data_IF_904889700345
#
_entry.id   IF_904889700345
#
_cell.length_a   1.000
_cell.length_b   1.000
_cell.length_c   1.000
_cell.angle_alpha   90.00
_cell.angle_beta   90.00
_cell.angle_gamma   90.00
#
_symmetry.space_group_name_H-M   'P 1'
#
loop_
_entity.id
_entity.type
_entity.pdbx_description
1 polymer ?
#
# COMPACT_ATOMS: atom_id res chain seq x y z
N UNK A 1 12.14 -3.96 -9.59
CA UNK A 1 10.67 -4.26 -9.49
C UNK A 1 10.45 -5.13 -8.39
N UNK A 2 9.90 -5.37 -7.27
CA UNK A 2 9.39 -6.01 -6.37
C UNK A 2 7.79 -7.05 -6.75
N UNK A 3 8.44 -8.52 -6.74
CA UNK A 3 7.73 -9.43 -7.29
C UNK A 3 7.00 -9.89 -5.89
N UNK A 4 5.86 -10.56 -6.29
CA UNK A 4 5.06 -10.92 -5.17
C UNK A 4 4.59 -12.19 -5.60
N UNK A 5 4.38 -13.80 -4.69
CA UNK A 5 3.80 -14.79 -5.15
C UNK A 5 2.81 -14.60 -4.40
N UNK A 6 1.55 -15.54 -4.96
CA UNK A 6 0.38 -15.42 -4.15
C UNK A 6 0.34 -16.30 -4.33
N UNK A 7 0.40 -17.32 -3.42
CA UNK A 7 -0.27 -18.71 -3.12
C UNK A 7 -1.51 -19.64 -2.41
N UNK A 8 -2.30 -19.89 -2.71
CA UNK A 8 -3.67 -20.41 -2.10
C UNK A 8 -2.70 -21.02 -0.99
N UNK A 9 -2.93 -20.87 0.45
CA UNK A 9 -2.34 -20.12 1.67
C UNK A 9 -4.08 -20.83 2.70
N UNK A 10 -3.92 -22.06 3.29
CA UNK A 10 -4.87 -22.50 3.83
C UNK A 10 -4.22 -22.32 5.46
N UNK A 11 -5.04 -22.03 6.57
CA UNK A 11 -4.76 -22.09 8.24
C UNK A 11 -3.54 -21.23 8.30
N UNK A 12 -2.71 -21.66 9.71
CA UNK A 12 -1.37 -20.95 10.00
C UNK A 12 -0.52 -19.88 9.32
N UNK A 13 -0.71 -20.43 7.54
CA UNK A 13 0.41 -19.80 6.85
C UNK A 13 0.83 -18.69 6.45
N UNK A 14 -0.65 -17.67 7.00
CA UNK A 14 -0.19 -15.95 7.14
C UNK A 14 1.09 -15.60 7.43
N UNK A 15 1.68 -15.96 8.59
CA UNK A 15 2.93 -15.66 9.33
C UNK A 15 4.06 -16.14 8.77
N UNK A 16 4.06 -17.27 7.52
CA UNK A 16 4.86 -17.43 6.77
C UNK A 16 4.96 -16.90 5.70
N UNK A 17 3.75 -16.12 5.08
CA UNK A 17 3.88 -15.66 3.86
C UNK A 17 4.51 -13.92 4.23
N UNK A 18 4.34 -13.80 5.49
CA UNK A 18 5.19 -12.40 5.52
C UNK A 18 6.42 -12.82 5.93
N UNK A 19 7.09 -13.69 6.37
CA UNK A 19 8.52 -14.17 6.70
C UNK A 19 9.34 -14.55 5.40
N UNK A 20 8.26 -15.22 4.44
CA UNK A 20 8.77 -15.19 3.12
C UNK A 20 8.94 -13.79 2.49
N UNK A 21 8.06 -13.02 2.39
CA UNK A 21 8.17 -11.52 1.50
C UNK A 21 9.75 -11.30 2.30
N UNK A 22 9.65 -11.31 3.83
CA UNK A 22 11.05 -10.30 4.00
C UNK A 22 12.16 -11.31 3.95
N UNK A 23 12.18 -12.61 3.36
CA UNK A 23 13.69 -13.34 3.38
C UNK A 23 13.76 -13.55 1.45
N UNK A 24 12.34 -12.99 1.10
CA UNK A 24 12.80 -13.16 -0.50
C UNK A 24 13.52 -11.70 -0.87
N UNK A 25 13.41 -10.72 -0.13
CA UNK A 25 14.18 -9.36 -0.05
C UNK A 25 15.26 -9.49 0.09
N UNK A 26 16.00 -10.31 0.72
CA UNK A 26 17.50 -10.63 1.11
C UNK A 26 18.29 -11.07 -0.31
N UNK A 27 17.67 -11.54 -1.36
CA UNK A 27 17.70 -11.76 -2.38
C UNK A 27 17.19 -11.23 -3.94
N UNK A 28 17.83 -10.44 -4.39
CA UNK A 28 17.61 -9.31 -5.71
C UNK A 28 16.35 -10.00 -6.56
N UNK A 29 15.49 -9.51 -6.45
CA UNK A 29 14.54 -9.41 -7.14
C UNK A 29 14.66 -10.68 -9.16
N UNK A 30 15.47 -9.88 -8.99
CA UNK A 30 16.67 -10.37 -10.50
C UNK A 30 17.24 -11.35 -10.24
N UNK A 31 17.30 -12.40 -9.25
CA UNK A 31 17.68 -13.70 -8.83
C UNK A 31 17.39 -14.74 -8.42
N UNK A 32 15.72 -14.32 -8.47
CA UNK A 32 15.18 -15.40 -7.93
C UNK A 32 14.62 -16.02 -9.63
N UNK A 33 15.22 -17.22 -10.23
CA UNK A 33 14.41 -18.05 -11.10
C UNK A 33 12.76 -18.97 -10.75
N UNK A 34 11.91 -17.77 -11.55
CA UNK A 34 10.73 -18.10 -11.54
C UNK A 34 9.97 -19.33 -11.32
N UNK A 35 11.02 -20.57 -11.72
CA UNK A 35 11.12 -21.85 -11.77
C UNK A 35 11.29 -22.46 -10.31
N UNK A 36 12.26 -21.70 -9.46
CA UNK A 36 12.94 -22.37 -7.98
C UNK A 36 11.33 -21.57 -6.93
N UNK A 37 10.72 -20.69 -7.38
CA UNK A 37 9.77 -20.28 -6.73
C UNK A 37 8.51 -20.81 -6.69
N UNK A 38 7.68 -22.03 -8.03
CA UNK A 38 6.94 -22.19 -8.25
C UNK A 38 7.22 -23.51 -7.67
N UNK A 39 8.64 -23.98 -7.74
CA UNK A 39 9.03 -25.11 -7.27
C UNK A 39 8.92 -25.75 -5.79
N UNK A 40 9.16 -24.49 -5.06
CA UNK A 40 9.18 -24.08 -3.41
C UNK A 40 7.04 -24.43 -2.95
N UNK A 41 6.58 -23.26 -3.82
CA UNK A 41 5.46 -23.44 -3.23
C UNK A 41 4.33 -24.50 -4.02
N UNK A 42 4.47 -25.02 -5.29
CA UNK A 42 4.07 -26.38 -5.33
C UNK A 42 2.40 -26.40 -6.16
N UNK A 43 2.62 -25.19 -6.97
CA UNK A 43 1.76 -24.04 -7.20
C UNK A 43 1.61 -23.26 -8.63
N UNK A 44 0.73 -23.12 -9.16
CA UNK A 44 0.89 -22.09 -10.47
C UNK A 44 1.05 -20.89 -9.86
N UNK A 45 2.06 -20.06 -9.90
CA UNK A 45 3.06 -18.68 -9.61
C UNK A 45 2.52 -17.74 -10.53
N UNK A 46 1.82 -16.75 -10.17
CA UNK A 46 1.47 -15.48 -11.22
C UNK A 46 2.11 -14.39 -10.09
N UNK A 47 2.58 -13.13 -10.85
CA UNK A 47 3.14 -12.35 -10.73
C UNK A 47 2.38 -10.83 -10.55
N UNK A 48 2.17 -10.31 -9.65
CA UNK A 48 1.00 -8.74 -9.53
C UNK A 48 1.61 -8.04 -8.93
N UNK A 49 1.63 -6.79 -8.90
CA UNK A 49 1.83 -5.46 -8.21
C UNK A 49 0.69 -5.39 -7.33
N UNK A 50 1.69 -4.96 -6.38
CA UNK A 50 0.51 -4.75 -4.74
C UNK A 50 -0.46 -3.85 -4.45
N UNK A 51 -1.02 -2.75 -6.07
CA UNK A 51 -2.23 -2.54 -6.27
C UNK A 51 -2.85 -3.33 -6.46
N UNK A 52 -2.36 -4.25 -7.51
CA UNK A 52 -3.66 -5.31 -8.17
C UNK A 52 -4.09 -6.37 -6.77
N UNK A 53 -3.29 -6.94 -6.09
CA UNK A 53 -3.26 -7.24 -4.31
C UNK A 53 -4.76 -6.25 -3.95
N UNK A 54 -4.62 -5.44 -3.72
CA UNK A 54 -5.25 -4.48 -3.05
C UNK A 54 -7.05 -4.38 -3.85
N UNK A 55 -7.07 -4.72 -5.20
CA UNK A 55 -8.18 -4.57 -5.97
C UNK A 55 -8.57 -6.30 -5.78
N UNK A 56 -7.73 -7.15 -5.57
CA UNK A 56 -8.46 -8.58 -5.50
C UNK A 56 -9.13 -8.60 -4.06
N UNK A 57 -8.88 -8.38 -3.00
CA UNK A 57 -9.24 -7.69 -1.74
C UNK A 57 -10.80 -7.27 -1.72
N UNK A 58 -11.15 -6.49 -2.67
CA UNK A 58 -12.48 -6.19 -3.00
C UNK A 58 -13.65 -7.14 -3.74
N UNK A 59 -12.89 -8.41 -4.58
CA UNK A 59 -13.37 -9.58 -4.92
C UNK A 59 -13.54 -10.72 -4.42
N UNK A 60 -12.74 -10.46 -3.07
CA UNK A 60 -12.10 -11.80 -1.76
C UNK A 60 -11.86 -11.53 -1.18
N UNK A 61 -13.32 -11.43 -0.14
CA UNK A 61 -13.25 -10.64 1.14
C UNK A 61 -12.82 -11.52 1.99
N UNK A 62 -12.53 -13.18 1.83
CA UNK A 62 -11.89 -14.25 2.62
C UNK A 62 -10.39 -13.55 3.12
N UNK A 63 -9.97 -13.46 1.61
CA UNK A 63 -8.60 -13.08 1.48
C UNK A 63 -7.93 -11.65 2.21
N UNK A 64 -8.79 -10.96 2.52
CA UNK A 64 -8.60 -9.48 3.05
C UNK A 64 -7.36 -8.88 4.17
N UNK A 65 -7.71 -10.03 5.12
CA UNK A 65 -6.83 -9.97 6.19
C UNK A 65 -5.11 -10.32 5.64
N UNK A 66 -5.10 -11.34 5.09
CA UNK A 66 -3.65 -12.14 3.84
C UNK A 66 -3.29 -10.95 3.14
N UNK A 67 -3.61 -10.15 2.19
CA UNK A 67 -3.70 -9.14 1.52
C UNK A 67 -3.35 -8.05 2.04
N UNK A 68 -3.59 -7.33 2.99
CA UNK A 68 -3.20 -6.79 4.07
C UNK A 68 -2.60 -6.93 4.51
N UNK A 69 -1.92 -7.90 4.99
CA UNK A 69 -0.31 -8.59 5.75
C UNK A 69 0.83 -8.28 4.74
N UNK A 70 0.35 -8.24 3.63
CA UNK A 70 1.22 -8.86 2.56
C UNK A 70 1.28 -6.95 1.87
N UNK A 71 0.55 -6.40 1.85
CA UNK A 71 0.43 -4.75 1.47
C UNK A 71 1.16 -4.19 2.14
N UNK A 72 1.12 -4.60 3.68
CA UNK A 72 1.92 -3.98 4.69
C UNK A 72 3.11 -4.10 4.85
N UNK A 73 4.03 -5.35 4.57
CA UNK A 73 4.79 -5.36 4.58
C UNK A 73 5.60 -4.97 3.38
N UNK A 74 5.18 -5.09 2.46
CA UNK A 74 5.73 -4.53 1.01
C UNK A 74 6.10 -3.16 1.39
N UNK A 75 5.12 -2.23 2.08
CA UNK A 75 5.29 -0.96 1.96
C UNK A 75 6.12 -0.63 3.17
N UNK A 76 6.54 -1.07 4.23
CA UNK A 76 7.22 -1.09 5.32
C UNK A 76 9.28 -2.03 4.77
N UNK A 77 8.84 -2.29 3.51
CA UNK A 77 10.32 -2.82 3.03
C UNK A 77 10.61 -1.99 1.93
N UNK A 78 9.72 -1.10 1.45
CA UNK A 78 10.15 -0.14 0.20
C UNK A 78 10.56 1.24 1.28
N UNK A 79 9.42 1.84 2.57
CA UNK A 79 9.74 2.56 3.28
C UNK A 79 11.08 2.58 4.46
N UNK A 80 11.62 0.89 4.20
CA UNK A 80 12.87 0.95 5.34
C UNK A 80 14.35 0.45 4.31
N UNK A 81 13.69 0.79 3.10
CA UNK A 81 14.46 0.82 1.58
C UNK A 81 15.36 2.57 1.59
N UNK A 82 14.01 3.23 1.31
CA UNK A 82 14.09 4.81 1.15
C UNK A 82 14.81 5.53 2.43
N UNK A 83 14.63 4.88 3.34
CA UNK A 83 14.92 5.13 4.85
C UNK A 83 16.26 4.85 5.65
N UNK A 84 17.16 4.40 4.51
CA UNK A 84 18.36 3.88 5.28
C UNK A 84 19.43 4.69 6.32
N UNK A 85 19.04 6.10 5.71
CA UNK A 85 19.80 7.40 6.05
C UNK A 85 19.11 8.51 6.55
N UNK A 86 19.02 9.14 7.86
CA UNK A 86 18.27 10.42 8.06
C UNK A 86 18.49 11.02 7.35
N UNK A 87 17.25 11.59 6.94
CA UNK A 87 16.96 12.88 6.47
C UNK A 87 17.40 14.35 6.81
N UNK A 88 17.97 14.25 8.11
CA UNK A 88 18.23 15.18 8.97
C UNK A 88 19.54 15.72 8.81
N UNK A 89 20.50 14.82 8.91
CA UNK A 89 21.89 14.95 9.14
C UNK A 89 22.72 13.88 8.05
N UNK A 90 21.53 12.54 7.50
CA UNK A 90 22.55 11.88 6.87
C UNK A 90 22.94 10.45 7.51
N UNK A 91 22.73 10.90 8.87
CA UNK A 91 23.22 9.45 9.34
C UNK A 91 22.43 8.30 9.45
N UNK A 92 23.30 7.07 9.17
CA UNK A 92 22.95 5.84 9.42
C UNK A 92 21.04 5.78 10.04
N UNK A 93 20.32 4.91 9.98
CA UNK A 93 19.27 4.37 10.65
C UNK A 93 19.45 3.22 10.63
N UNK A 94 19.05 2.75 12.15
CA UNK A 94 19.05 0.88 12.11
C UNK A 94 17.56 0.56 11.93
N UNK A 95 17.21 -0.61 11.49
CA UNK A 95 15.92 -1.01 12.09
C UNK A 95 15.64 -2.03 13.55
N UNK A 96 14.59 -1.39 14.17
CA UNK A 96 14.05 -1.88 15.13
C UNK A 96 12.60 -2.19 15.63
N UNK A 97 12.24 -2.99 16.46
CA UNK A 97 10.95 -2.93 16.70
C UNK A 97 10.26 -4.35 15.90
N UNK A 98 10.67 -4.95 15.58
CA UNK A 98 9.92 -6.06 14.34
C UNK A 98 9.95 -5.53 13.28
N UNK A 99 10.92 -4.34 12.91
CA UNK A 99 10.51 -3.94 11.33
C UNK A 99 9.56 -2.84 11.61
N UNK A 100 8.80 -2.31 12.57
CA UNK A 100 7.96 -1.33 12.77
C UNK A 100 8.27 0.02 12.83
N UNK A 101 9.57 -0.28 12.88
CA UNK A 101 10.11 1.57 13.13
C UNK A 101 11.92 1.46 12.48
N UNK A 102 12.62 2.59 12.46
CA UNK A 102 14.16 2.40 12.25
C UNK A 102 14.31 3.68 13.76
N UNK A 103 15.68 3.41 14.11
CA UNK A 103 16.31 4.61 15.15
C UNK A 103 17.31 5.07 14.58
N UNK A 104 17.15 6.63 14.96
CA UNK A 104 18.36 7.46 15.08
C UNK A 104 18.99 8.24 15.84
N UNK A 105 20.29 8.00 16.58
CA UNK A 105 20.78 8.11 17.81
C UNK A 105 19.71 8.38 19.41
N UNK A 106 18.63 7.06 19.17
CA UNK A 106 18.01 6.51 20.14
C UNK A 106 16.68 7.08 20.22
N UNK A 107 16.25 7.94 19.17
CA UNK A 107 15.06 8.46 18.47
C UNK A 107 14.48 7.67 17.51
N UNK A 108 13.07 7.73 17.69
CA UNK A 108 12.02 6.46 16.66
C UNK A 108 11.75 7.49 15.94
N UNK A 109 12.04 6.61 14.22
CA UNK A 109 11.56 7.13 12.88
C UNK A 109 10.66 6.01 12.73
N UNK A 110 9.44 6.45 12.04
CA UNK A 110 8.22 5.45 11.90
C UNK A 110 8.06 5.89 10.42
N UNK A 111 7.08 4.89 9.68
CA UNK A 111 6.65 4.85 8.53
C UNK A 111 5.70 6.25 8.13
N UNK A 112 6.02 7.09 7.47
CA UNK A 112 4.67 8.02 7.20
C UNK A 112 3.44 7.49 6.80
N UNK A 113 2.19 8.13 7.01
CA UNK A 113 1.08 7.25 6.40
C UNK A 113 0.38 8.77 5.96
N UNK A 114 -0.01 8.86 4.87
CA UNK A 114 -1.05 10.23 4.06
C UNK A 114 -2.24 9.74 3.73
N UNK A 115 -2.89 9.76 4.82
CA UNK A 115 -4.75 9.73 4.89
C UNK A 115 -4.97 10.71 3.49
N UNK A 116 -6.44 9.98 2.56
CA UNK A 116 -6.50 10.74 1.61
C UNK A 116 -8.12 10.75 1.92
N UNK A 117 -9.06 11.69 1.68
CA UNK A 117 -10.19 12.19 1.72
C UNK A 117 -10.92 12.06 0.35
N UNK A 118 -11.90 10.91 0.13
CA UNK A 118 -12.86 10.64 -0.88
C UNK A 118 -14.12 10.84 -0.53
N UNK A 119 -14.46 12.00 -1.39
CA UNK A 119 -16.09 12.75 -1.51
C UNK A 119 -16.78 12.19 -2.33
N UNK A 120 -18.17 11.42 -2.08
CA UNK A 120 -18.92 11.21 -2.81
C UNK A 120 -19.99 12.33 -2.76
N UNK A 121 -20.17 13.44 -3.67
CA UNK A 121 -21.23 14.91 -3.67
C UNK A 121 -22.26 14.47 -3.96
N UNK A 122 -23.18 14.08 -3.31
CA UNK A 122 -24.70 14.34 -3.56
C UNK A 122 -25.65 15.03 -4.37
N UNK A 123 -26.70 15.03 -5.24
CA UNK A 123 -27.49 16.35 -5.01
C UNK A 123 -28.52 16.00 -3.92
N UNK A 124 -29.59 17.05 -3.45
CA UNK A 124 -30.48 17.23 -2.65
C UNK A 124 -31.22 15.93 -2.70
N UNK A 125 -31.34 15.49 -4.27
CA UNK A 125 -32.67 14.60 -3.94
C UNK A 125 -32.35 13.17 -4.31
N UNK A 126 -30.85 13.08 -4.22
CA UNK A 126 -29.85 11.63 -4.32
C UNK A 126 -29.65 11.05 -5.32
N UNK A 127 -30.48 12.30 -6.42
CA UNK A 127 -30.55 11.10 -7.57
C UNK A 127 -29.20 11.18 -8.55
N UNK A 128 -28.34 12.17 -8.37
CA UNK A 128 -27.17 12.76 -8.78
C UNK A 128 -26.29 12.75 -7.94
N UNK A 129 -24.71 12.38 -8.88
CA UNK A 129 -23.21 12.90 -7.95
C UNK A 129 -22.58 13.36 -8.54
N UNK A 130 -21.61 13.80 -8.23
CA UNK A 130 -20.72 15.20 -8.83
C UNK A 130 -19.56 13.44 -9.37
N UNK A 131 -18.65 14.07 -10.23
CA UNK A 131 -17.61 12.99 -11.00
C UNK A 131 -16.29 13.94 -11.49
N UNK A 132 -15.34 13.87 -11.05
CA UNK A 132 -13.92 14.16 -12.11
C UNK A 132 -13.68 13.20 -13.01
N UNK A 133 -13.09 13.97 -13.68
CA UNK A 133 -12.21 13.18 -15.08
C UNK A 133 -10.75 13.71 -15.21
N UNK A 134 -10.15 12.66 -14.93
CA UNK A 134 -8.82 13.68 -15.08
C UNK A 134 -8.09 13.61 -16.87
N UNK A 135 -7.81 13.99 -17.67
CA UNK A 135 -6.85 14.09 -18.81
C UNK A 135 -6.62 13.06 -19.09
N UNK A 136 -5.53 12.21 -17.77
CA UNK A 136 -4.52 11.25 -17.60
C UNK A 136 -5.46 9.58 -17.44
N UNK A 137 -6.80 10.03 -17.44
CA UNK A 137 -7.52 9.13 -17.15
C UNK A 137 -7.71 7.91 -18.57
N UNK A 138 -8.03 6.60 -18.41
CA UNK A 138 -8.78 5.87 -19.37
C UNK A 138 -10.05 6.75 -19.97
N UNK A 139 -10.67 6.60 -21.15
CA UNK A 139 -11.65 6.70 -21.77
C UNK A 139 -12.85 6.53 -20.64
N UNK A 140 -13.87 7.01 -20.65
CA UNK A 140 -14.85 6.51 -19.58
C UNK A 140 -14.92 6.55 -18.55
N UNK A 141 -13.44 6.83 -17.62
CA UNK A 141 -13.59 6.48 -16.14
C UNK A 141 -13.46 7.92 -15.60
N UNK A 142 -14.20 7.93 -14.34
CA UNK A 142 -14.54 8.97 -13.96
C UNK A 142 -14.15 8.77 -12.11
N UNK A 143 -13.90 9.65 -11.11
CA UNK A 143 -13.58 9.54 -9.85
C UNK A 143 -14.93 10.39 -9.08
N UNK A 144 -14.71 10.25 -8.01
CA UNK A 144 -14.72 10.83 -7.38
C UNK A 144 -13.65 12.16 -6.37
N UNK A 145 -14.29 13.38 -5.94
CA UNK A 145 -13.54 14.49 -5.78
C UNK A 145 -12.62 13.56 -4.05
N UNK A 146 -11.70 14.27 -4.48
CA UNK A 146 -10.56 13.89 -3.53
C UNK A 146 -9.17 14.19 -3.34
N UNK A 147 -8.50 14.04 -2.07
CA UNK A 147 -7.15 14.66 -1.81
C UNK A 147 -6.57 14.71 -0.22
N UNK A 148 -5.55 14.98 0.06
CA UNK A 148 -5.11 14.63 0.95
C UNK A 148 -5.37 15.03 2.24
N UNK A 149 -5.83 14.79 3.10
CA UNK A 149 -6.04 15.40 4.62
C UNK A 149 -4.75 16.29 5.30
N UNK A 150 -4.62 17.28 5.67
CA UNK A 150 -3.77 18.37 6.08
C UNK A 150 -3.33 18.09 7.61
N UNK A 151 -2.16 18.47 8.22
CA UNK A 151 -1.75 18.45 9.67
C UNK A 151 -2.80 19.53 10.27
N UNK A 152 -3.40 19.02 11.14
CA UNK A 152 -4.34 18.87 12.41
C UNK A 152 -6.19 19.30 11.55
N UNK A 153 -5.91 18.83 10.63
CA UNK A 153 -7.07 18.77 10.10
C UNK A 153 -8.28 17.25 10.15
N UNK A 154 -9.49 17.14 10.24
CA UNK A 154 -10.06 16.49 10.23
C UNK A 154 -10.77 16.01 9.09
N UNK A 155 -11.27 14.39 8.87
CA UNK A 155 -11.46 13.95 7.26
C UNK A 155 -12.53 15.10 6.50
N UNK A 156 -13.68 15.44 7.19
CA UNK A 156 -14.62 15.56 7.29
C UNK A 156 -13.81 17.59 6.47
N UNK A 157 -12.99 17.66 7.35
CA UNK A 157 -12.91 19.05 6.90
C UNK A 157 -12.40 19.18 5.80
N UNK A 158 -11.00 18.39 5.24
CA UNK A 158 -10.26 17.90 4.04
C UNK A 158 -11.60 17.62 2.92
N UNK A 159 -12.77 16.77 3.06
CA UNK A 159 -13.62 16.56 2.53
C UNK A 159 -14.11 17.61 2.01
N UNK A 160 -14.70 18.71 2.50
CA UNK A 160 -15.28 20.13 2.43
C UNK A 160 -13.84 21.04 1.57
N UNK A 161 -12.84 21.00 2.20
CA UNK A 161 -12.11 21.71 1.35
C UNK A 161 -12.03 21.78 0.31
N UNK A 162 -11.76 19.89 -0.49
CA UNK A 162 -11.59 19.78 -1.65
C UNK A 162 -12.30 19.90 -2.66
N UNK A 163 -13.55 19.98 -2.03
CA UNK A 163 -14.95 19.82 -2.37
C UNK A 163 -14.86 21.55 -3.21
N UNK A 164 -14.55 22.62 -2.42
CA UNK A 164 -14.69 23.51 -2.49
C UNK A 164 -12.94 24.21 -3.27
N UNK A 165 -12.12 23.57 -3.17
CA UNK A 165 -11.09 23.82 -4.02
C UNK A 165 -11.17 23.47 -5.54
N UNK A 166 -11.62 22.46 -6.26
CA UNK A 166 -12.00 21.44 -7.15
C UNK A 166 -13.17 21.92 -8.01
N UNK A 167 -14.09 22.79 -6.93
CA UNK A 167 -15.59 22.94 -8.08
C UNK A 167 -15.57 24.61 -7.65
N UNK A 168 -15.10 25.11 -6.96
CA UNK A 168 -15.31 26.71 -6.86
C UNK A 168 -16.52 27.00 -5.43
#
# INVERSE_FOLDING_TARGET
RVCYATAELAGTEALEAVTFATRARAVSADSLPEASVQAALGGEVSWTAPRGLLQLSLVVPEAEDEISAVCSAVSLLKWHEDNQHSGIDGSLTTIADGGAKRLRDGRSLHPRVDPVAIVLVASADGARCLLGRQKRYPPGMYTCVSGFVEFAESVETAAAREVKEETG
#
